data_IF_423897984591
#
_entry.id   IF_423897984591
#
_cell.length_a   1.000
_cell.length_b   1.000
_cell.length_c   1.000
_cell.angle_alpha   90.00
_cell.angle_beta   90.00
_cell.angle_gamma   90.00
#
_symmetry.space_group_name_H-M   'P 1'
#
loop_
_entity.id
_entity.type
_entity.pdbx_description
1 polymer ?
#
# COMPACT_ATOMS: atom_id res chain seq x y z
N UNK A 1 -21.86 19.42 -4.29
CA UNK A 1 -21.96 17.81 -3.22
C UNK A 1 -20.63 17.24 -4.03
N UNK A 2 -19.20 17.31 -3.89
CA UNK A 2 -18.11 17.07 -4.75
C UNK A 2 -17.07 16.00 -3.71
N UNK A 3 -15.93 15.31 -3.83
CA UNK A 3 -15.33 14.76 -3.39
C UNK A 3 -14.35 16.24 -3.90
N UNK A 4 -13.36 16.42 -2.59
CA UNK A 4 -12.14 17.29 -3.02
C UNK A 4 -11.06 16.48 -3.23
N UNK A 5 -9.73 16.72 -3.62
CA UNK A 5 -8.78 15.87 -3.77
C UNK A 5 -7.55 16.90 -4.18
N UNK A 6 -6.63 16.74 -3.08
CA UNK A 6 -5.14 17.06 -3.72
C UNK A 6 -4.16 15.72 -3.52
N UNK A 7 -3.09 16.08 -4.63
CA UNK A 7 -1.95 15.23 -4.95
C UNK A 7 -0.52 16.16 -4.67
N UNK A 8 0.38 15.51 -4.32
CA UNK A 8 1.38 16.30 -3.92
C UNK A 8 2.88 14.96 -2.95
N UNK A 9 3.40 16.21 -3.40
CA UNK A 9 4.59 15.19 -2.87
C UNK A 9 5.51 16.23 -1.55
N UNK A 10 6.24 15.50 -0.72
CA UNK A 10 6.84 16.44 0.60
C UNK A 10 8.39 15.48 0.34
N UNK A 11 9.12 16.53 0.97
CA UNK A 11 10.31 15.42 1.62
C UNK A 11 10.64 15.52 3.35
N UNK A 12 10.98 14.92 3.44
CA UNK A 12 11.13 14.38 5.21
C UNK A 12 11.64 15.21 6.11
N UNK A 13 13.40 15.64 5.55
CA UNK A 13 14.01 16.12 5.97
C UNK A 13 14.94 15.61 6.79
N UNK A 14 15.83 15.93 8.06
CA UNK A 14 16.57 14.93 8.41
C UNK A 14 16.60 15.58 10.16
N UNK A 15 15.77 16.82 10.62
CA UNK A 15 15.69 16.88 11.55
C UNK A 15 14.46 16.63 12.50
N UNK A 16 13.63 17.80 13.37
CA UNK A 16 12.38 17.01 14.03
C UNK A 16 11.48 18.02 13.68
N UNK A 17 11.45 19.07 13.06
CA UNK A 17 10.93 20.12 12.57
C UNK A 17 9.04 19.43 12.18
N UNK A 18 8.15 19.72 12.17
CA UNK A 18 6.98 19.55 11.82
C UNK A 18 7.03 19.60 10.24
N UNK A 19 6.11 19.33 9.27
CA UNK A 19 6.08 19.00 7.97
C UNK A 19 4.65 19.72 7.79
N UNK A 20 4.62 21.18 7.71
CA UNK A 20 3.08 21.50 7.13
C UNK A 20 2.72 21.25 5.52
N UNK A 21 1.56 20.90 5.53
CA UNK A 21 1.00 20.61 4.52
C UNK A 21 0.07 21.23 3.78
N UNK A 22 -0.13 22.35 3.63
CA UNK A 22 -1.52 23.59 3.36
C UNK A 22 -1.56 23.58 1.76
N UNK A 23 -2.48 24.28 1.60
CA UNK A 23 -2.95 24.58 -0.02
C UNK A 23 -3.95 23.70 -0.87
N UNK A 24 -5.05 23.44 0.76
CA UNK A 24 -5.57 21.80 -0.05
C UNK A 24 -7.25 22.29 -0.81
N UNK A 25 -7.07 23.66 -0.07
CA UNK A 25 -8.98 24.18 -0.13
C UNK A 25 -9.83 24.27 0.73
N UNK A 26 -9.63 22.66 1.26
CA UNK A 26 -10.42 21.78 1.97
C UNK A 26 -10.05 21.42 3.31
N UNK A 27 -10.64 20.70 4.32
CA UNK A 27 -10.17 20.06 5.02
C UNK A 27 -10.39 18.41 5.00
N UNK A 28 -8.94 17.99 5.05
CA UNK A 28 -8.91 16.24 4.36
C UNK A 28 -9.38 15.67 5.74
N UNK A 29 -10.29 14.51 5.27
CA UNK A 29 -10.91 13.16 5.96
C UNK A 29 -10.01 12.30 5.90
N UNK A 30 -9.75 12.01 4.44
CA UNK A 30 -8.67 10.73 4.64
C UNK A 30 -6.93 10.80 3.83
N UNK A 31 -5.88 10.37 4.12
CA UNK A 31 -4.52 10.92 3.40
C UNK A 31 -4.00 9.38 3.23
N UNK A 32 -3.71 9.66 2.05
CA UNK A 32 -3.02 8.44 1.25
C UNK A 32 -1.44 8.87 1.18
N UNK A 33 -0.55 7.97 1.60
CA UNK A 33 1.01 8.02 1.84
C UNK A 33 1.60 7.19 1.11
N UNK A 34 2.58 7.36 -0.02
CA UNK A 34 3.71 6.29 -0.73
C UNK A 34 4.82 6.85 -0.58
N UNK A 35 6.05 5.98 -0.67
CA UNK A 35 7.43 6.37 -0.85
C UNK A 35 8.18 5.07 -1.18
N UNK A 36 9.38 5.66 -2.13
CA UNK A 36 10.17 4.43 -2.14
C UNK A 36 11.71 4.55 -2.22
N UNK A 37 11.79 5.35 -1.26
CA UNK A 37 13.15 5.76 -0.55
C UNK A 37 14.17 6.24 -1.20
N UNK A 38 13.65 7.15 -2.40
CA UNK A 38 14.35 8.28 -3.16
C UNK A 38 14.50 9.65 -2.11
N UNK A 39 15.70 9.67 -2.64
CA UNK A 39 16.28 11.06 -1.70
C UNK A 39 16.25 12.25 -2.66
N UNK A 40 16.43 11.93 -3.79
CA UNK A 40 16.61 13.25 -5.12
C UNK A 40 15.52 14.30 -4.83
N UNK A 41 15.74 15.90 -5.01
CA UNK A 41 15.09 16.39 -4.89
C UNK A 41 14.78 16.55 -6.66
N UNK A 42 15.31 15.94 -7.65
CA UNK A 42 14.33 15.75 -9.09
C UNK A 42 14.13 14.63 -8.97
N UNK A 43 13.70 14.65 -10.54
CA UNK A 43 12.88 12.98 -10.82
C UNK A 43 14.58 12.40 -11.61
N UNK A 44 15.04 11.53 -11.09
CA UNK A 44 16.51 10.75 -10.89
C UNK A 44 16.23 9.45 -10.74
N UNK A 45 16.54 8.60 -12.02
CA UNK A 45 17.04 7.05 -11.45
C UNK A 45 18.40 6.96 -10.60
N UNK A 46 18.62 6.43 -9.40
CA UNK A 46 19.14 6.10 -8.46
C UNK A 46 19.69 4.73 -7.99
N UNK A 47 20.64 4.34 -8.10
CA UNK A 47 21.04 2.95 -7.81
C UNK A 47 21.11 3.05 -6.00
N UNK A 48 20.27 2.92 -5.19
CA UNK A 48 20.56 2.77 -3.66
C UNK A 48 19.20 1.31 -3.15
N UNK A 49 19.54 1.29 -1.87
CA UNK A 49 18.43 0.71 -0.96
C UNK A 49 17.42 0.98 -1.43
N UNK A 50 16.66 0.26 -1.75
CA UNK A 50 15.00 0.40 -1.94
C UNK A 50 14.02 0.04 -1.13
N UNK A 51 13.25 1.82 -0.52
CA UNK A 51 12.57 1.32 0.53
C UNK A 51 10.88 1.09 -0.16
N UNK A 52 9.86 0.45 -0.24
CA UNK A 52 8.99 0.81 -0.60
C UNK A 52 7.78 0.85 0.39
N UNK A 53 6.57 2.03 0.83
CA UNK A 53 6.23 1.94 2.12
C UNK A 53 4.70 2.34 1.57
N UNK A 54 3.56 2.00 2.30
CA UNK A 54 2.22 2.68 2.11
C UNK A 54 1.99 3.33 3.16
N UNK A 55 1.48 4.38 3.70
CA UNK A 55 0.74 4.71 4.94
C UNK A 55 -0.64 5.19 4.86
N UNK A 56 -1.44 5.12 5.48
CA UNK A 56 -3.24 6.10 5.48
C UNK A 56 -3.34 6.47 7.17
N UNK A 57 -3.89 7.60 7.16
CA UNK A 57 -4.52 8.54 8.12
C UNK A 57 -5.57 9.24 7.97
N UNK A 58 -6.62 8.73 9.07
CA UNK A 58 -7.94 9.64 9.05
C UNK A 58 -8.01 10.63 10.02
N UNK A 59 -6.94 10.80 10.82
CA UNK A 59 -6.87 11.08 12.41
C UNK A 59 -5.81 10.96 13.46
N UNK A 60 -4.80 12.25 13.70
CA UNK A 60 -3.97 11.73 14.60
C UNK A 60 -4.07 10.49 16.00
N UNK A 61 -5.26 9.86 15.90
CA UNK A 61 -5.51 8.65 16.57
C UNK A 61 -5.56 7.38 15.69
N UNK A 62 -5.69 7.78 14.61
CA UNK A 62 -6.40 6.67 13.72
C UNK A 62 -5.50 6.72 12.06
N UNK A 63 -4.09 6.17 12.02
CA UNK A 63 -3.55 5.78 11.09
C UNK A 63 -2.55 4.43 11.24
N UNK A 64 -2.22 4.24 10.06
CA UNK A 64 -1.21 2.89 10.26
C UNK A 64 -0.43 2.91 8.68
N UNK A 65 0.73 2.40 9.06
CA UNK A 65 1.76 2.63 7.60
C UNK A 65 2.26 0.88 7.58
N UNK A 66 3.19 0.35 6.40
CA UNK A 66 3.57 -0.30 6.11
C UNK A 66 4.86 -0.31 5.44
N UNK A 67 6.16 -0.68 5.50
CA UNK A 67 7.13 -0.08 4.35
C UNK A 67 7.74 -1.76 4.25
N UNK A 68 8.58 -1.31 3.11
CA UNK A 68 9.79 -3.10 3.25
C UNK A 68 10.96 -2.69 2.55
N UNK A 69 11.67 -3.10 2.49
CA UNK A 69 13.29 -2.52 2.18
C UNK A 69 13.91 -4.01 1.47
N UNK A 70 14.64 -3.46 0.56
CA UNK A 70 15.84 -4.46 -0.22
C UNK A 70 17.16 -3.74 -0.62
N UNK A 71 18.05 -4.10 0.14
CA UNK A 71 19.67 -3.58 0.24
C UNK A 71 19.84 -4.30 -1.27
N UNK A 72 20.63 -2.71 -1.53
CA UNK A 72 21.46 -2.91 -3.05
C UNK A 72 22.73 -3.28 -2.31
N UNK A 73 23.70 -4.18 -3.46
CA UNK A 73 24.84 -4.46 -3.88
C UNK A 73 25.26 -5.34 -2.57
N UNK A 74 23.98 -6.06 -1.90
CA UNK A 74 24.32 -7.10 -0.75
C UNK A 74 24.97 -8.51 -1.61
N UNK A 75 25.51 -9.26 -0.71
CA UNK A 75 26.17 -10.48 -1.47
C UNK A 75 25.29 -11.88 -1.09
N UNK A 76 24.11 -11.29 -0.27
CA UNK A 76 23.02 -12.41 -0.04
C UNK A 76 21.65 -11.47 0.08
N UNK A 77 20.37 -11.76 -0.55
CA UNK A 77 19.41 -11.27 -0.24
C UNK A 77 19.36 -11.07 1.10
N UNK A 78 19.12 -9.57 1.36
CA UNK A 78 18.87 -8.50 2.57
C UNK A 78 17.66 -7.73 2.22
N UNK A 79 16.67 -8.21 3.33
CA UNK A 79 15.42 -7.10 3.18
C UNK A 79 14.67 -7.02 4.27
N UNK A 80 14.08 -6.28 4.84
CA UNK A 80 13.35 -5.79 5.72
C UNK A 80 11.87 -5.65 5.80
N UNK A 81 11.07 -5.35 7.22
CA UNK A 81 9.89 -4.51 6.69
C UNK A 81 9.37 -4.41 7.89
N UNK A 82 8.25 -3.31 7.99
CA UNK A 82 8.14 -2.41 8.94
C UNK A 82 6.33 -2.22 8.89
N UNK A 83 5.76 -1.79 10.16
CA UNK A 83 4.58 -2.27 9.82
C UNK A 83 4.44 -1.03 11.29
N UNK A 84 3.07 0.15 11.84
CA UNK A 84 2.80 0.55 12.19
C UNK A 84 1.34 1.05 12.56
N UNK A 85 1.09 1.74 13.41
CA UNK A 85 -0.69 2.27 13.57
C UNK A 85 -0.36 2.80 14.69
N UNK A 86 0.38 3.80 14.72
CA UNK A 86 0.99 5.09 15.27
C UNK A 86 1.62 6.42 14.44
N UNK A 87 1.94 6.06 13.26
CA UNK A 87 2.49 6.86 12.73
C UNK A 87 1.47 6.37 11.08
N UNK A 88 1.84 7.44 10.09
CA UNK A 88 1.50 7.13 8.81
C UNK A 88 2.37 6.91 7.70
N UNK A 89 3.85 7.62 8.00
CA UNK A 89 4.96 7.08 7.21
C UNK A 89 5.92 6.03 8.17
N UNK A 90 6.35 5.28 7.82
CA UNK A 90 7.96 4.55 8.52
C UNK A 90 8.82 3.99 7.41
N UNK A 91 10.01 3.93 7.69
CA UNK A 91 11.12 3.46 6.89
C UNK A 91 11.94 2.77 8.58
N UNK A 92 12.75 2.13 7.64
CA UNK A 92 13.36 0.63 8.56
C UNK A 92 14.59 0.72 7.10
N UNK A 93 15.95 1.12 7.54
CA UNK A 93 16.78 0.89 6.43
C UNK A 93 18.24 0.66 7.20
N UNK A 94 17.85 0.12 8.02
CA UNK A 94 19.45 -0.34 8.86
C UNK A 94 18.88 -2.74 8.84
N UNK A 95 20.62 -2.61 9.40
CA UNK A 95 20.76 -4.43 9.33
C UNK A 95 20.06 -4.90 10.77
N UNK A 96 19.79 -3.63 11.57
CA UNK A 96 19.20 -4.13 12.91
C UNK A 96 17.99 -3.75 13.14
N UNK A 97 17.40 -4.67 13.71
CA UNK A 97 15.54 -4.06 14.44
C UNK A 97 15.39 -3.15 14.59
N UNK A 98 15.98 -1.53 13.84
CA UNK A 98 15.47 -0.40 14.27
C UNK A 98 14.63 0.77 13.30
N UNK A 99 14.21 1.34 13.96
CA UNK A 99 13.55 2.62 13.17
C UNK A 99 13.90 3.68 12.50
N UNK A 100 14.21 3.63 11.57
CA UNK A 100 14.61 4.58 10.75
C UNK A 100 14.44 5.66 10.20
N UNK A 101 13.40 6.53 10.83
CA UNK A 101 12.22 7.36 10.34
C UNK A 101 10.68 7.35 10.54
N UNK A 102 9.92 8.26 11.28
CA UNK A 102 8.41 8.12 11.64
C UNK A 102 8.02 9.71 11.42
N UNK A 103 6.85 9.69 10.50
CA UNK A 103 6.32 10.59 10.63
C UNK A 103 4.49 10.64 11.16
N UNK A 104 3.90 11.58 12.51
CA UNK A 104 2.87 10.72 12.52
C UNK A 104 2.02 12.06 12.13
N UNK A 105 0.40 12.21 12.17
CA UNK A 105 -0.32 12.70 12.02
C UNK A 105 -0.88 14.02 13.29
N UNK A 106 0.11 14.96 13.11
CA UNK A 106 -0.48 15.87 14.46
C UNK A 106 -1.38 16.83 14.55
N UNK A 107 -2.03 17.35 13.59
CA UNK A 107 -3.03 17.87 13.29
C UNK A 107 -3.88 17.41 11.75
N UNK A 108 -4.98 17.78 11.92
CA UNK A 108 -5.82 17.77 10.37
C UNK A 108 -6.26 19.38 10.23
N UNK A 109 -5.82 20.08 9.29
CA UNK A 109 -6.43 21.73 9.04
C UNK A 109 -7.51 21.73 8.17
N UNK A 110 -7.73 23.47 8.40
CA UNK A 110 -9.02 23.94 7.63
C UNK A 110 -8.51 23.69 6.21
N UNK A 111 -6.97 23.63 5.71
CA UNK A 111 -7.05 23.84 4.41
C UNK A 111 -5.31 22.93 4.46
N UNK A 112 -5.50 21.78 5.17
CA UNK A 112 -4.30 20.44 5.31
C UNK A 112 -4.33 19.56 6.44
N UNK A 113 -2.75 19.38 6.41
CA UNK A 113 -2.66 18.62 7.54
C UNK A 113 -1.16 18.81 8.24
N UNK A 114 -0.80 18.87 9.64
CA UNK A 114 0.63 18.75 9.52
C UNK A 114 1.18 17.65 10.32
N UNK A 115 2.18 17.39 9.78
CA UNK A 115 2.76 15.99 10.42
C UNK A 115 3.64 16.32 11.23
N UNK A 116 4.03 15.58 12.66
CA UNK A 116 5.12 15.48 13.15
C UNK A 116 6.44 14.85 12.85
N UNK A 117 7.83 14.66 13.26
CA UNK A 117 8.67 13.89 13.43
C UNK A 117 8.60 13.04 14.28
N UNK A 118 8.06 11.70 14.24
CA UNK A 118 8.55 10.97 15.77
C UNK A 118 9.42 10.15 16.04
N UNK A 119 10.29 10.07 14.77
CA UNK A 119 11.62 9.39 14.57
C UNK A 119 12.22 10.03 13.77
N UNK A 120 13.45 10.24 13.56
CA UNK A 120 14.15 11.34 12.66
C UNK A 120 14.81 10.35 11.40
N UNK A 121 14.22 11.06 10.09
CA UNK A 121 14.62 9.83 9.21
C UNK A 121 16.60 10.33 8.58
N UNK A 122 17.05 9.28 8.60
CA UNK A 122 18.17 9.08 8.27
C UNK A 122 18.87 9.97 6.93
N UNK A 123 17.60 9.83 6.04
CA UNK A 123 17.72 10.62 4.58
C UNK A 123 16.38 11.45 4.01
N UNK A 124 17.00 12.60 3.88
CA UNK A 124 15.10 13.40 3.49
C UNK A 124 14.93 12.49 2.29
N UNK A 125 13.71 11.61 2.51
CA UNK A 125 13.45 11.06 2.06
C UNK A 125 12.23 11.59 1.26
N UNK A 126 11.28 11.59 -0.12
CA UNK A 126 10.47 11.98 -0.81
C UNK A 126 9.25 10.99 -0.69
N UNK A 127 7.80 11.79 0.05
CA UNK A 127 6.44 10.88 0.12
C UNK A 127 5.92 11.82 -0.48
N UNK A 128 5.28 11.00 -1.08
CA UNK A 128 3.80 11.00 -2.17
C UNK A 128 2.55 11.47 -1.39
N UNK A 129 1.83 12.21 -1.41
CA UNK A 129 0.14 12.23 -0.71
C UNK A 129 -0.85 12.54 -2.23
N UNK A 130 -2.03 11.80 -1.53
CA UNK A 130 -3.26 12.01 -1.93
C UNK A 130 -4.27 11.96 -0.54
N UNK A 131 -4.56 13.50 -0.32
CA UNK A 131 -5.49 14.06 0.71
C UNK A 131 -6.87 14.03 0.03
N UNK A 132 -8.47 13.41 0.76
CA UNK A 132 -9.53 13.04 0.25
C UNK A 132 -10.11 14.22 1.14
N UNK A 133 -10.86 14.89 0.47
CA UNK A 133 -11.87 15.50 1.78
C UNK A 133 -13.63 16.05 1.04
N UNK A 134 -14.18 17.12 1.31
CA UNK A 134 -15.44 17.43 0.52
C UNK A 134 -16.88 16.30 1.14
N UNK A 135 -18.19 16.75 1.02
CA UNK A 135 -19.24 16.80 1.16
C UNK A 135 -19.73 14.87 1.20
N UNK A 136 -19.30 14.69 0.22
CA UNK A 136 -19.09 12.97 -0.44
C UNK A 136 -18.69 11.79 0.13
N UNK A 137 -17.56 12.71 1.12
CA UNK A 137 -16.75 11.54 2.06
C UNK A 137 -17.71 11.84 3.25
N UNK A 138 -17.97 11.22 3.88
CA UNK A 138 -18.94 10.92 4.93
C UNK A 138 -18.36 10.36 6.09
N UNK A 139 -17.40 9.20 6.18
CA UNK A 139 -16.85 8.50 7.19
C UNK A 139 -15.80 7.88 6.53
N UNK A 140 -14.58 7.65 7.10
CA UNK A 140 -13.32 7.11 6.80
C UNK A 140 -12.72 6.64 8.12
N UNK A 141 -12.53 5.86 7.99
CA UNK A 141 -11.54 4.97 9.11
C UNK A 141 -10.19 3.88 9.01
N UNK A 142 -9.51 3.50 9.99
CA UNK A 142 -8.34 2.72 9.63
C UNK A 142 -8.45 1.30 10.54
N UNK A 143 -8.27 0.23 10.17
CA UNK A 143 -8.27 -0.95 10.96
C UNK A 143 -7.06 -1.57 10.62
N UNK A 144 -7.47 -3.24 11.08
CA UNK A 144 -6.66 -4.21 11.21
C UNK A 144 -7.45 -5.51 11.65
N UNK A 145 -7.42 -6.49 11.26
CA UNK A 145 -7.91 -8.14 11.31
C UNK A 145 -6.55 -8.90 11.26
N UNK A 146 -7.16 -9.76 11.98
CA UNK A 146 -6.27 -10.87 12.00
C UNK A 146 -6.39 -12.13 10.62
N UNK A 147 -6.16 -12.64 9.75
CA UNK A 147 -6.14 -13.71 8.89
C UNK A 147 -7.00 -14.69 9.50
N UNK A 148 -7.91 -15.28 8.51
CA UNK A 148 -9.07 -15.98 9.06
C UNK A 148 -8.24 -17.62 9.38
N UNK A 149 -8.98 -18.43 10.37
CA UNK A 149 -8.01 -19.76 10.59
C UNK A 149 -8.76 -20.53 9.31
N UNK A 150 -9.49 -20.79 8.73
CA UNK A 150 -9.67 -21.38 7.78
C UNK A 150 -10.32 -20.73 6.34
N UNK A 151 -10.53 -21.48 5.36
CA UNK A 151 -11.57 -21.16 4.49
C UNK A 151 -13.04 -20.20 4.82
N UNK A 152 -13.87 -19.58 3.87
CA UNK A 152 -15.00 -19.34 4.10
C UNK A 152 -14.98 -17.70 4.32
N UNK A 153 -16.12 -17.15 4.65
CA UNK A 153 -16.58 -16.15 5.40
C UNK A 153 -16.15 -15.27 6.22
N UNK A 154 -15.60 -14.10 6.43
CA UNK A 154 -15.02 -13.37 7.60
C UNK A 154 -15.66 -11.83 7.54
N UNK A 155 -16.23 -11.66 8.42
CA UNK A 155 -16.65 -10.22 9.14
C UNK A 155 -15.66 -9.71 10.02
N UNK A 156 -15.39 -8.64 9.08
CA UNK A 156 -14.76 -7.38 9.83
C UNK A 156 -15.69 -6.50 10.08
N UNK A 157 -16.15 -6.29 11.19
CA UNK A 157 -17.30 -5.16 11.83
C UNK A 157 -16.77 -4.63 13.08
N UNK A 158 -15.41 -3.61 12.90
CA UNK A 158 -15.44 -3.08 13.58
C UNK A 158 -15.59 -1.28 13.30
N UNK A 159 -15.94 -0.79 12.08
CA UNK A 159 -16.68 0.03 11.89
C UNK A 159 -18.32 0.46 12.74
N UNK A 160 -18.20 2.23 12.55
CA UNK A 160 -19.32 2.17 12.69
C UNK A 160 -20.11 2.80 12.20
N UNK A 161 -20.05 2.91 10.49
CA UNK A 161 -20.57 3.06 9.63
C UNK A 161 -20.31 1.72 8.42
N UNK A 162 -21.08 1.88 7.12
CA UNK A 162 -21.08 1.26 5.88
C UNK A 162 -20.19 1.96 4.40
N UNK A 163 -19.11 0.86 4.75
CA UNK A 163 -17.97 1.79 3.92
C UNK A 163 -18.75 1.33 2.49
N UNK A 164 -17.76 2.24 1.68
CA UNK A 164 -18.36 1.35 0.01
C UNK A 164 -17.24 1.40 -0.99
N UNK A 165 -15.70 1.58 -0.21
CA UNK A 165 -14.53 1.43 -0.92
C UNK A 165 -13.77 1.01 0.50
N UNK A 166 -12.39 0.03 0.11
CA UNK A 166 -11.52 -0.25 1.15
C UNK A 166 -10.31 -0.97 0.41
N UNK A 167 -9.16 0.28 1.24
CA UNK A 167 -7.75 -0.57 0.71
C UNK A 167 -7.05 -1.39 1.77
N UNK A 168 -6.48 -2.47 1.37
CA UNK A 168 -5.30 -3.11 2.10
C UNK A 168 -4.05 -2.87 2.01
N UNK A 169 -3.36 -3.42 2.99
CA UNK A 169 -2.04 -3.69 2.87
C UNK A 169 -1.44 -4.09 4.20
N UNK A 170 -0.56 -4.57 3.40
CA UNK A 170 0.48 -5.99 4.74
C UNK A 170 2.00 -6.16 4.76
N UNK A 171 2.61 -6.62 5.01
CA UNK A 171 3.83 -7.01 4.95
C UNK A 171 4.01 -8.67 5.69
N UNK A 172 2.97 -9.14 5.79
CA UNK A 172 2.68 -10.42 6.31
C UNK A 172 3.26 -10.75 7.59
N UNK A 173 3.59 -9.75 8.67
CA UNK A 173 3.43 -10.18 10.00
C UNK A 173 2.46 -10.60 10.86
N UNK A 174 2.93 -11.68 11.70
CA UNK A 174 2.07 -12.18 12.41
C UNK A 174 1.50 -11.38 13.79
N UNK A 175 2.84 -10.61 13.91
CA UNK A 175 2.90 -9.58 15.40
C UNK A 175 1.53 -8.59 15.06
N UNK A 176 1.01 -7.95 16.01
CA UNK A 176 0.79 -6.25 16.34
C UNK A 176 1.70 -5.73 16.44
N UNK A 177 1.46 -4.54 15.52
CA UNK A 177 2.07 -2.96 15.57
C UNK A 177 2.54 -2.36 16.94
N UNK A 178 3.35 -2.06 17.09
CA UNK A 178 4.28 -1.83 16.19
C UNK A 178 5.72 -2.90 15.98
N UNK A 179 5.80 -3.49 14.71
CA UNK A 179 7.01 -4.42 14.51
C UNK A 179 7.74 -3.97 13.41
N UNK A 180 9.25 -4.75 13.76
CA UNK A 180 10.26 -4.17 12.52
C UNK A 180 10.99 -5.62 12.35
N UNK A 181 11.43 -5.91 11.32
CA UNK A 181 12.16 -7.44 10.93
C UNK A 181 12.98 -6.98 9.77
N UNK A 182 14.14 -7.96 10.03
CA UNK A 182 15.09 -7.46 9.25
C UNK A 182 15.70 -8.64 8.19
N UNK A 183 14.69 -9.60 8.21
CA UNK A 183 14.42 -10.90 7.40
C UNK A 183 13.57 -11.30 5.90
N UNK A 184 13.01 -10.24 6.00
CA UNK A 184 11.67 -10.39 5.35
C UNK A 184 11.40 -8.98 4.42
N UNK A 185 11.35 -9.21 2.89
CA UNK A 185 11.22 -7.75 2.30
C UNK A 185 9.78 -8.76 1.65
N UNK A 186 8.37 -7.87 2.23
CA UNK A 186 6.85 -8.31 1.80
C UNK A 186 6.26 -6.75 1.85
N UNK A 187 5.43 -6.42 0.29
CA UNK A 187 4.63 -5.79 0.53
C UNK A 187 3.30 -6.05 -0.03
N UNK A 188 2.21 -6.15 0.51
CA UNK A 188 1.30 -6.23 0.21
C UNK A 188 0.01 -4.95 -0.11
N UNK A 189 -0.73 -4.97 -1.65
CA UNK A 189 -2.32 -3.81 -1.65
C UNK A 189 -2.90 -4.76 -2.29
N UNK A 190 -4.04 -4.07 -1.87
CA UNK A 190 -5.46 -4.77 -2.56
C UNK A 190 -6.33 -3.96 -2.51
N UNK A 191 -7.66 -3.70 -3.37
CA UNK A 191 -8.58 -2.52 -3.23
C UNK A 191 -9.68 -3.02 -3.32
N UNK A 192 -11.30 -3.16 -3.12
CA UNK A 192 -12.66 -3.34 -3.41
C UNK A 192 -13.69 -2.07 -2.95
N UNK A 193 -14.20 -2.21 -4.40
CA UNK A 193 -15.69 -1.04 -4.10
C UNK A 193 -16.70 -2.43 -4.35
N UNK A 194 -17.02 -3.93 -4.79
CA UNK A 194 -17.44 -4.58 -4.88
C UNK A 194 -17.15 -5.99 -5.48
N UNK A 195 -17.53 -7.06 -5.28
CA UNK A 195 -17.66 -8.44 -5.83
C UNK A 195 -16.64 -8.56 -7.60
N UNK A 196 -17.34 -7.39 -8.32
CA UNK A 196 -16.85 -7.07 -9.48
C UNK A 196 -15.72 -6.14 -9.60
N UNK A 197 -15.28 -5.55 -8.94
CA UNK A 197 -14.54 -4.22 -8.80
C UNK A 197 -13.29 -4.38 -7.55
N UNK A 198 -12.44 -5.41 -7.77
CA UNK A 198 -11.21 -5.46 -6.58
C UNK A 198 -10.21 -5.64 -7.39
N UNK A 199 -8.99 -6.16 -6.51
CA UNK A 199 -7.74 -6.19 -7.25
C UNK A 199 -6.74 -6.06 -5.91
N UNK A 200 -5.55 -6.93 -6.21
CA UNK A 200 -4.70 -7.62 -5.08
C UNK A 200 -3.54 -7.45 -6.34
N UNK A 201 -2.52 -6.99 -5.21
CA UNK A 201 -1.06 -6.84 -5.37
C UNK A 201 0.18 -7.35 -4.48
N UNK A 202 0.73 -8.12 -4.79
CA UNK A 202 2.08 -8.43 -3.30
C UNK A 202 3.24 -8.99 -3.92
N UNK A 203 4.11 -8.54 -3.54
CA UNK A 203 5.39 -8.72 -4.19
C UNK A 203 6.88 -8.96 -2.37
N UNK A 204 7.56 -9.94 -2.91
CA UNK A 204 8.33 -9.95 -1.62
C UNK A 204 9.66 -11.24 -2.06
N UNK A 205 10.12 -11.39 -1.23
CA UNK A 205 11.45 -12.02 -1.61
C UNK A 205 11.78 -13.47 -0.40
N UNK A 206 12.73 -13.85 -0.91
CA UNK A 206 13.22 -14.79 -0.33
C UNK A 206 14.45 -14.51 1.18
N UNK A 207 14.98 -14.19 2.20
CA UNK A 207 15.97 -13.77 2.59
C UNK A 207 17.18 -14.63 2.99
N UNK A 208 18.47 -14.15 2.62
CA UNK A 208 19.99 -14.83 3.12
C UNK A 208 20.45 -16.19 2.29
N UNK A 209 20.09 -15.66 0.84
CA UNK A 209 20.08 -16.62 -0.17
C UNK A 209 20.96 -15.82 -1.24
N UNK A 210 22.20 -16.56 -1.26
CA UNK A 210 22.86 -15.96 -2.44
C UNK A 210 22.81 -15.91 -4.15
N UNK A 211 21.39 -16.44 -4.13
CA UNK A 211 20.17 -16.04 -5.76
C UNK A 211 19.04 -15.71 -5.23
N UNK A 212 19.42 -14.37 -5.55
CA UNK A 212 17.89 -13.26 -5.36
C UNK A 212 17.14 -14.03 -5.61
N UNK A 213 15.89 -14.16 -5.37
CA UNK A 213 14.53 -15.02 -5.49
C UNK A 213 13.37 -14.22 -4.91
N UNK A 214 13.00 -13.11 -6.20
CA UNK A 214 11.90 -12.33 -6.25
C UNK A 214 10.75 -12.82 -6.36
N UNK A 215 9.52 -12.57 -5.91
CA UNK A 215 7.75 -13.07 -6.29
C UNK A 215 7.63 -12.26 -6.61
N UNK A 216 6.50 -11.65 -7.54
CA UNK A 216 5.03 -11.25 -7.32
C UNK A 216 4.03 -11.83 -7.75
N UNK A 217 2.96 -11.17 -7.36
CA UNK A 217 1.76 -11.53 -7.85
C UNK A 217 0.55 -10.29 -8.37
N UNK A 218 -0.28 -10.58 -8.68
CA UNK A 218 -1.36 -9.83 -8.73
C UNK A 218 -2.57 -9.93 -9.51
N UNK A 219 -3.82 -9.96 -9.50
CA UNK A 219 -5.09 -10.54 -10.07
C UNK A 219 -6.36 -9.44 -9.72
N UNK A 220 -6.97 -9.40 -10.73
CA UNK A 220 -8.56 -8.74 -10.71
C UNK A 220 -9.55 -9.39 -9.99
N UNK A 221 -9.62 -10.79 -9.84
CA UNK A 221 -10.43 -11.74 -9.22
C UNK A 221 -10.23 -11.72 -7.61
N UNK A 222 -9.51 -11.06 -6.75
CA UNK A 222 -9.07 -11.34 -5.19
C UNK A 222 -9.00 -9.55 -4.55
N UNK A 223 -9.28 -9.56 -3.53
CA UNK A 223 -8.62 -7.91 -2.96
C UNK A 223 -7.34 -7.80 -1.70
N UNK A 224 -7.08 -9.56 -1.59
CA UNK A 224 -5.53 -9.63 -0.52
C UNK A 224 -5.11 -10.75 -1.11
N UNK A 225 -3.71 -11.03 -1.32
CA UNK A 225 -3.07 -12.09 -1.60
C UNK A 225 -1.57 -11.69 -0.17
N UNK A 226 -1.37 -13.25 0.44
CA UNK A 226 -0.26 -12.98 0.88
C UNK A 226 0.46 -13.89 0.21
N UNK A 227 2.06 -13.86 0.11
CA UNK A 227 3.18 -14.88 -0.48
C UNK A 227 3.91 -15.24 0.16
N UNK A 228 4.87 -16.12 0.73
CA UNK A 228 5.12 -17.28 0.93
C UNK A 228 6.83 -16.94 1.13
N UNK A 229 7.78 -16.86 2.02
CA UNK A 229 9.20 -16.84 1.90
C UNK A 229 9.87 -17.68 0.83
N UNK A 230 9.42 -18.94 0.28
CA UNK A 230 9.61 -19.80 -0.41
C UNK A 230 9.08 -20.01 -1.99
N UNK A 231 9.79 -19.68 -2.95
CA UNK A 231 8.83 -19.64 -4.58
C UNK A 231 8.66 -21.12 -4.58
N UNK A 232 7.74 -20.75 -5.69
CA UNK A 232 7.02 -22.07 -5.94
C UNK A 232 5.74 -22.34 -4.53
N UNK A 233 5.77 -21.78 -3.63
CA UNK A 233 5.15 -22.13 -2.38
C UNK A 233 3.53 -20.85 -2.34
N UNK A 234 4.14 -20.27 -2.95
CA UNK A 234 2.95 -18.78 -3.05
C UNK A 234 1.73 -19.27 -4.30
N UNK A 235 0.33 -18.60 -3.96
CA UNK A 235 -0.01 -18.03 -2.67
C UNK A 235 -0.31 -18.69 -1.66
N UNK A 236 -0.09 -17.94 -0.50
CA UNK A 236 -0.25 -18.60 0.94
C UNK A 236 -1.86 -18.46 1.75
N UNK A 237 -2.05 -16.86 1.26
CA UNK A 237 -3.46 -16.18 1.46
C UNK A 237 -3.97 -15.43 0.28
N UNK A 238 -5.61 -15.84 0.33
CA UNK A 238 -5.88 -14.93 -0.72
C UNK A 238 -7.55 -14.84 0.07
N UNK A 239 -8.31 -13.59 -0.58
CA UNK A 239 -9.61 -13.06 -0.05
C UNK A 239 -9.81 -12.70 -1.29
N UNK A 240 -11.26 -12.97 -1.48
CA UNK A 240 -12.08 -12.33 -2.53
C UNK A 240 -12.73 -11.24 -1.33
N UNK A 241 -13.39 -10.64 -2.05
CA UNK A 241 -14.86 -9.35 -1.47
C UNK A 241 -16.19 -9.82 -2.12
N UNK A 242 -16.78 -10.10 -0.96
CA UNK A 242 -18.04 -10.52 -0.65
C UNK A 242 -19.40 -9.45 -0.93
N UNK A 243 -18.98 -8.21 0.30
CA UNK A 243 -20.18 -7.37 0.27
C UNK A 243 -19.70 -6.46 1.23
N UNK A 244 -20.39 -5.38 1.57
CA UNK A 244 -20.02 -4.22 2.40
C UNK A 244 -21.62 -4.27 3.28
N UNK A 245 -21.42 -4.08 4.90
CA UNK A 245 -21.87 -4.81 6.12
C UNK A 245 -22.10 -3.10 6.53
N UNK A 246 -23.01 -3.06 7.18
CA UNK A 246 -23.75 -1.97 8.14
C UNK A 246 -22.36 -1.39 9.06
N UNK A 247 -21.92 -2.50 9.42
CA UNK A 247 -20.66 -1.90 10.14
C UNK A 247 -19.14 -2.59 9.54
N UNK A 248 -19.00 -2.20 8.64
CA UNK A 248 -17.94 -2.87 8.00
C UNK A 248 -17.87 -3.59 6.62
N UNK A 249 -16.78 -4.53 6.37
CA UNK A 249 -17.23 -5.53 4.98
C UNK A 249 -17.23 -6.97 5.68
N UNK A 250 -17.81 -7.82 4.61
CA UNK A 250 -17.25 -9.51 4.55
C UNK A 250 -16.38 -9.60 3.93
N UNK A 251 -15.46 -10.39 3.86
CA UNK A 251 -14.52 -11.34 2.76
C UNK A 251 -14.99 -12.54 2.51
N UNK A 252 -14.43 -12.98 2.25
CA UNK A 252 -14.43 -15.05 1.55
C UNK A 252 -12.84 -15.39 1.70
N UNK A 253 -12.33 -16.25 2.72
CA UNK A 253 -10.76 -16.29 2.25
C UNK A 253 -11.02 -17.81 1.57
N UNK A 254 -10.26 -17.70 0.53
CA UNK A 254 -10.33 -18.61 -0.40
C UNK A 254 -9.43 -20.03 -0.41
N UNK A 255 -7.99 -19.11 0.33
CA UNK A 255 -7.04 -20.02 0.70
C UNK A 255 -6.27 -19.22 1.79
N UNK A 256 -5.63 -20.44 3.00
CA UNK A 256 -5.21 -19.55 4.12
C UNK A 256 -4.31 -20.53 4.21
N UNK A 257 -2.92 -19.92 5.12
CA UNK A 257 -1.76 -20.71 5.89
C UNK A 257 -1.91 -20.97 7.26
N UNK A 258 -3.19 -20.23 7.74
CA UNK A 258 -3.51 -19.98 9.26
C UNK A 258 -2.21 -19.75 9.65
N UNK A 259 -1.63 -18.34 9.46
CA UNK A 259 -0.63 -18.24 10.12
C UNK A 259 -0.74 -16.87 11.07
N UNK A 260 -2.01 -16.85 11.15
CA UNK A 260 -2.47 -15.25 11.85
C UNK A 260 -1.67 -14.06 11.59
N UNK A 261 -2.13 -13.74 9.67
CA UNK A 261 -1.44 -12.33 9.55
C UNK A 261 -2.29 -11.19 9.67
N UNK A 262 -1.55 -10.47 9.95
CA UNK A 262 -1.98 -8.94 10.99
C UNK A 262 -2.32 -8.17 8.81
N UNK A 263 -3.30 -8.03 8.42
CA UNK A 263 -4.10 -6.99 7.38
C UNK A 263 -4.44 -5.78 7.61
N UNK A 264 -3.63 -4.61 7.18
CA UNK A 264 -3.86 -3.32 7.72
C UNK A 264 -5.28 -2.78 6.60
N UNK A 265 -6.34 -2.14 7.13
CA UNK A 265 -7.13 -1.39 6.17
C UNK A 265 -7.44 0.02 6.34
N UNK A 266 -7.84 1.09 5.28
CA UNK A 266 -8.80 2.04 5.29
C UNK A 266 -9.99 2.05 4.94
N UNK A 267 -11.36 2.39 5.25
CA UNK A 267 -12.30 1.99 4.93
C UNK A 267 -13.00 3.26 4.74
N UNK A 268 -13.61 3.66 3.52
CA UNK A 268 -13.97 4.85 3.09
C UNK A 268 -15.49 5.07 2.69
N UNK A 269 -16.79 5.85 3.47
CA UNK A 269 -17.98 5.99 2.61
C UNK A 269 -17.74 7.08 1.92
N UNK A 270 -17.40 6.91 0.88
CA UNK A 270 -18.27 8.34 -0.20
C UNK A 270 -19.08 7.86 -1.16
N UNK A 271 -19.53 8.89 -2.16
CA UNK A 271 -20.37 8.70 -2.92
C UNK A 271 -19.93 8.17 -4.52
N UNK A 272 -18.86 8.09 -5.46
CA UNK A 272 -18.55 7.76 -6.11
C UNK A 272 -17.27 6.90 -6.81
N UNK A 273 -16.71 5.78 -6.16
CA UNK A 273 -16.06 4.93 -5.98
C UNK A 273 -15.76 3.94 -6.80
N UNK A 274 -14.80 3.64 -8.29
CA UNK A 274 -14.68 2.40 -8.13
C UNK A 274 -13.45 2.44 -8.74
N UNK A 275 -13.00 0.90 -8.67
CA UNK A 275 -11.47 -0.01 -9.31
C UNK A 275 -11.73 -0.70 -10.35
N UNK A 276 -10.60 -1.29 -10.52
CA UNK A 276 -10.25 -2.27 -11.73
C UNK A 276 -8.90 -2.09 -12.60
N UNK A 277 -8.79 -3.34 -13.26
CA UNK A 277 -7.48 -3.27 -14.05
C UNK A 277 -7.69 -2.58 -15.64
N UNK A 278 -6.62 -2.40 -16.10
CA UNK A 278 -6.66 -2.56 -17.30
C UNK A 278 -4.98 -2.76 -18.01
N UNK A 279 -5.28 -3.28 -19.45
CA UNK A 279 -3.65 -3.20 -19.89
C UNK A 279 -2.89 -2.06 -20.13
N UNK A 280 -1.54 -2.04 -20.06
CA UNK A 280 -0.69 -1.09 -20.44
C UNK A 280 -1.02 -1.33 -22.16
N UNK A 281 -0.77 -0.18 -23.42
CA UNK A 281 -0.47 -0.80 -24.15
C UNK A 281 0.92 -0.36 -24.67
N UNK A 282 0.77 -1.24 -26.09
CA UNK A 282 2.49 -2.12 -26.62
C UNK A 282 2.36 -0.59 -27.42
N UNK A 283 1.72 0.26 -28.23
CA UNK A 283 1.69 1.75 -28.53
C UNK A 283 1.91 2.24 -28.17
N UNK A 284 2.25 3.80 -28.60
CA UNK A 284 3.01 4.86 -28.55
C UNK A 284 1.81 5.90 -29.26
N UNK A 285 0.59 5.38 -29.94
CA UNK A 285 -0.25 6.30 -30.52
C UNK A 285 -1.61 6.51 -30.24
N UNK A 286 -1.96 5.26 -29.24
CA UNK A 286 -3.10 5.48 -29.34
C UNK A 286 -3.33 5.52 -27.34
N UNK A 287 -4.52 6.22 -26.77
CA UNK A 287 -4.47 6.16 -25.40
C UNK A 287 -5.62 5.66 -24.62
N UNK A 288 -4.47 5.36 -23.68
CA UNK A 288 -5.64 4.12 -22.76
C UNK A 288 -6.84 4.93 -21.76
N UNK A 289 -7.53 4.60 -22.78
CA UNK A 289 -9.19 5.45 -22.25
C UNK A 289 -10.13 4.16 -21.42
N UNK A 290 -9.80 4.73 -19.99
CA UNK A 290 -10.91 4.24 -19.18
C UNK A 290 -12.16 5.08 -19.17
N UNK A 291 -12.73 4.39 -20.27
CA UNK A 291 -14.69 5.20 -19.74
C UNK A 291 -15.88 4.59 -19.19
N UNK A 292 -16.88 5.04 -19.04
CA UNK A 292 -18.06 3.94 -18.50
C UNK A 292 -18.08 3.86 -16.85
N UNK A 293 -17.58 4.74 -16.01
CA UNK A 293 -17.63 5.36 -15.19
C UNK A 293 -19.12 5.88 -14.65
N UNK A 294 -19.59 6.46 -15.18
CA UNK A 294 -21.28 7.08 -14.79
C UNK A 294 -20.80 8.50 -14.19
N UNK A 295 -19.91 8.50 -13.62
CA UNK A 295 -19.26 10.09 -13.32
C UNK A 295 -17.76 10.57 -13.68
N UNK A 296 -17.48 11.78 -13.13
CA UNK A 296 -16.66 12.64 -13.74
C UNK A 296 -15.43 12.23 -12.04
N UNK A 297 -14.13 11.59 -12.37
CA UNK A 297 -13.50 11.10 -11.49
C UNK A 297 -13.04 12.68 -11.15
N UNK A 298 -12.82 12.97 -9.15
CA UNK A 298 -12.30 14.10 -8.85
C UNK A 298 -10.16 13.47 -8.97
N UNK A 299 -10.09 12.35 -8.84
CA UNK A 299 -8.48 11.99 -8.52
C UNK A 299 -8.57 10.71 -9.22
N UNK A 300 -7.35 9.57 -9.36
CA UNK A 300 -7.11 8.64 -9.49
C UNK A 300 -6.25 8.49 -9.20
N UNK A 301 -5.89 6.60 -8.80
CA UNK A 301 -4.68 6.28 -8.13
C UNK A 301 -4.42 4.80 -8.87
N UNK A 302 -3.08 4.96 -9.56
CA UNK A 302 -2.60 4.15 -10.55
C UNK A 302 -1.63 2.85 -10.25
N UNK A 303 -2.10 1.62 -9.80
CA UNK A 303 -1.10 0.32 -9.25
C UNK A 303 -0.17 0.12 -11.05
N UNK A 304 0.74 -0.32 -10.66
CA UNK A 304 1.12 -1.11 -12.26
C UNK A 304 2.06 -2.21 -11.46
N UNK A 305 1.74 -3.50 -12.00
CA UNK A 305 2.85 -4.56 -11.79
C UNK A 305 4.10 -4.68 -12.78
N UNK A 306 3.92 -3.45 -13.49
CA UNK A 306 5.10 -3.48 -14.64
C UNK A 306 4.73 -5.14 -15.40
N UNK A 307 3.84 -5.44 -15.55
CA UNK A 307 4.09 -7.03 -15.78
C UNK A 307 2.69 -7.53 -17.02
N UNK A 308 3.18 -8.59 -17.70
CA UNK A 308 1.53 -8.58 -19.19
C UNK A 308 0.28 -9.21 -17.97
N UNK A 309 -0.60 -9.41 -18.74
CA UNK A 309 -1.74 -9.67 -17.76
C UNK A 309 -1.57 -11.26 -17.23
N UNK A 310 -2.29 -11.48 -16.56
CA UNK A 310 -2.25 -12.72 -15.17
C UNK A 310 -3.76 -13.14 -15.35
N UNK A 311 -3.24 -14.05 -15.53
CA UNK A 311 -5.28 -15.52 -15.37
C UNK A 311 -4.57 -16.60 -14.18
N UNK A 312 -6.25 -16.84 -13.97
CA UNK A 312 -5.45 -17.60 -12.57
C UNK A 312 -5.09 -19.04 -13.07
N UNK A 313 -3.66 -18.99 -12.17
CA UNK A 313 -3.17 -20.34 -12.49
C UNK A 313 -1.82 -20.48 -13.66
N UNK A 314 -1.00 -19.25 -14.03
CA UNK A 314 -0.31 -18.64 -14.40
C UNK A 314 0.92 -18.48 -13.55
N UNK A 315 1.68 -19.67 -13.20
CA UNK A 315 2.85 -19.28 -12.50
C UNK A 315 4.06 -19.02 -13.74
N UNK A 316 4.36 -17.40 -13.81
CA UNK A 316 5.97 -17.30 -14.43
C UNK A 316 6.51 -16.67 -13.35
N UNK A 317 7.45 -17.57 -12.73
CA UNK A 317 8.11 -17.04 -11.73
C UNK A 317 9.33 -16.31 -12.88
N UNK A 318 9.46 -14.70 -12.93
CA UNK A 318 10.47 -14.16 -13.57
C UNK A 318 11.53 -14.01 -13.39
N UNK A 319 12.27 -15.85 -13.81
CA UNK A 319 13.71 -15.19 -13.49
C UNK A 319 14.03 -14.63 -14.96
N UNK A 320 14.57 -13.59 -14.47
CA UNK A 320 15.17 -11.97 -14.98
C UNK A 320 15.41 -12.86 -16.65
N UNK A 321 14.92 -12.41 -17.39
CA UNK A 321 15.29 -11.84 -18.97
C UNK A 321 15.68 -11.16 -19.10
N UNK A 322 17.36 -10.51 -19.07
CA UNK A 322 17.89 -9.12 -19.14
C UNK A 322 17.60 -9.25 -20.72
N UNK A 323 16.49 -8.69 -21.21
CA UNK A 323 16.24 -8.27 -21.82
C UNK A 323 16.93 -6.55 -21.85
N UNK A 324 17.99 -6.14 -22.74
CA UNK A 324 19.00 -4.88 -22.77
C UNK A 324 17.97 -4.20 -22.93
N UNK A 325 17.78 -3.02 -22.35
CA UNK A 325 17.15 -1.89 -23.21
C UNK A 325 18.35 -0.84 -22.82
N UNK A 326 18.91 -0.76 -23.84
CA UNK A 326 19.96 0.26 -24.65
C UNK A 326 19.03 1.35 -24.83
N UNK A 327 19.64 2.15 -24.07
CA UNK A 327 19.40 3.66 -24.06
C UNK A 327 19.59 4.47 -25.16
N UNK A 328 18.66 5.21 -25.57
CA UNK A 328 18.70 6.36 -26.98
C UNK A 328 18.12 5.80 -28.27
#
# INVERSE_FOLDING_TARGET
MAVNAKVGTFATGTGTDDIVLSGFGFQPKATLFWWNGDTSAVDAVTGQTHTLGIGVGVGTADRRCAATRSVDASAASNGGAIQRADACVCVHNSDAPTIDGLADIKSIDSDGLTLAIDDVFLSNMRVNYLALGGSDITNAATGMFTEAAATGNQDITSLAFQPNFVLFFHNNFVSDPPTVSTNRSRLGVGVATSSAQRFTWSMGGSEGIPDMDIINYGFGGECITCIADTPGTSPVTRYDFVTFLSNGFRLNCLETANNSRRIHFIAIAATNVSCGESLTQTDTTTDIVVSGLGYKPACAMIFSSCQASKYPGSNRSSRFYRHHCDRI
#
